data_IF_233378908044
#
_entry.id   IF_233378908044
#
_cell.length_a   1.000
_cell.length_b   1.000
_cell.length_c   1.000
_cell.angle_alpha   90.00
_cell.angle_beta   90.00
_cell.angle_gamma   90.00
#
_symmetry.space_group_name_H-M   'P 1'
#
loop_
_entity.id
_entity.type
_entity.pdbx_description
1 polymer ?
#
# COMPACT_ATOMS: atom_id res chain seq x y z
N UNK A 1 -3.38 8.89 1.34
CA UNK A 1 -3.35 10.08 -0.06
C UNK A 1 -3.54 11.04 0.73
N UNK A 2 -3.39 12.39 -0.25
CA UNK A 2 -3.51 13.56 0.09
C UNK A 2 -2.81 14.35 -0.96
N UNK A 3 -3.36 15.65 -1.22
CA UNK A 3 -3.49 16.51 -2.49
C UNK A 3 -1.61 16.86 -2.72
N UNK A 4 -0.81 17.17 -1.22
CA UNK A 4 0.44 17.16 -1.20
C UNK A 4 1.45 16.29 -2.26
N UNK A 5 1.18 14.82 -2.05
CA UNK A 5 2.07 13.79 -2.77
C UNK A 5 1.41 13.98 -4.18
N UNK A 6 0.08 14.29 -4.52
CA UNK A 6 -0.22 14.28 -5.58
C UNK A 6 0.42 14.95 -6.29
N UNK A 7 0.54 16.67 -6.36
CA UNK A 7 1.05 17.58 -6.56
C UNK A 7 2.69 17.20 -6.84
N UNK A 8 3.84 16.65 -5.91
CA UNK A 8 4.80 15.83 -6.54
C UNK A 8 4.90 15.00 -7.07
N UNK A 9 4.11 14.42 -7.27
CA UNK A 9 3.88 13.48 -8.44
C UNK A 9 3.59 13.82 -9.87
N UNK A 10 3.02 15.12 -9.85
CA UNK A 10 2.42 16.16 -11.19
C UNK A 10 3.85 16.83 -11.43
N UNK A 11 4.40 17.02 -10.47
CA UNK A 11 5.98 17.85 -10.73
C UNK A 11 6.76 16.98 -11.53
N UNK A 12 7.14 15.37 -10.57
CA UNK A 12 8.54 14.55 -11.10
C UNK A 12 7.95 14.55 -12.60
N UNK A 13 6.67 13.87 -13.29
CA UNK A 13 6.65 13.56 -14.37
C UNK A 13 6.21 15.16 -15.66
N UNK A 14 6.31 15.91 -15.05
CA UNK A 14 5.86 17.40 -15.48
C UNK A 14 4.29 16.77 -16.42
N UNK A 15 3.68 17.02 -15.54
CA UNK A 15 1.77 16.46 -16.37
C UNK A 15 1.17 17.98 -15.93
N UNK A 16 0.88 18.43 -16.52
CA UNK A 16 -0.48 19.57 -16.94
C UNK A 16 -1.16 18.81 -16.04
N UNK A 17 -2.31 19.13 -15.30
CA UNK A 17 -3.29 19.04 -14.94
C UNK A 17 -4.54 20.04 -15.63
N UNK A 18 -5.39 19.39 -15.82
CA UNK A 18 -6.79 20.15 -16.17
C UNK A 18 -7.26 21.36 -15.13
N UNK A 19 -7.21 22.06 -15.74
CA UNK A 19 -7.78 23.67 -15.26
C UNK A 19 -9.10 23.02 -14.15
N UNK A 20 -10.07 22.58 -14.75
CA UNK A 20 -11.08 21.95 -14.26
C UNK A 20 -11.34 21.33 -12.67
N UNK A 21 -10.05 20.84 -12.00
CA UNK A 21 -9.07 20.30 -11.59
C UNK A 21 -9.20 21.36 -10.06
N UNK A 22 -8.51 22.54 -10.21
CA UNK A 22 -8.26 23.41 -9.57
C UNK A 22 -9.13 23.94 -8.49
N UNK A 23 -10.50 23.73 -8.58
CA UNK A 23 -11.69 24.38 -8.02
C UNK A 23 -11.90 23.40 -7.37
N UNK A 24 -11.74 21.89 -7.54
CA UNK A 24 -12.09 20.41 -6.96
C UNK A 24 -11.80 19.82 -5.77
N UNK A 25 -10.40 19.81 -6.24
CA UNK A 25 -9.28 19.25 -5.77
C UNK A 25 -8.60 19.63 -3.95
N UNK A 26 -9.10 21.10 -3.70
CA UNK A 26 -8.59 22.12 -2.77
C UNK A 26 -7.59 21.40 -2.10
N UNK A 27 -7.00 21.21 -0.71
CA UNK A 27 -6.10 20.79 0.32
C UNK A 27 -6.34 19.97 1.19
N UNK A 28 -5.84 18.87 0.83
CA UNK A 28 -6.26 17.32 1.91
C UNK A 28 -4.53 16.72 2.13
N UNK A 29 -4.99 16.83 3.31
CA UNK A 29 -3.93 15.92 4.14
C UNK A 29 -3.94 15.02 4.19
N UNK A 30 -2.95 13.58 3.56
CA UNK A 30 -2.66 12.45 4.10
C UNK A 30 -3.47 11.59 5.26
N UNK A 31 -4.31 11.09 4.96
CA UNK A 31 -5.00 10.40 6.37
C UNK A 31 -4.24 9.12 6.44
N UNK A 32 -4.13 8.42 7.47
CA UNK A 32 -4.01 7.30 8.44
C UNK A 32 -4.86 6.18 7.55
N UNK A 33 -4.50 5.02 7.45
CA UNK A 33 -5.56 4.55 7.21
C UNK A 33 -5.83 3.64 8.36
N UNK A 34 -5.73 3.67 9.66
CA UNK A 34 -6.67 3.11 11.06
C UNK A 34 -7.69 4.19 11.12
N UNK A 35 -8.22 5.22 10.89
CA UNK A 35 -9.06 6.37 10.47
C UNK A 35 -10.47 5.86 9.50
N UNK A 36 -9.86 4.52 8.45
CA UNK A 36 -11.13 3.72 8.00
C UNK A 36 -11.59 2.58 9.15
N UNK A 37 -10.82 2.29 10.02
CA UNK A 37 -11.40 1.12 10.91
C UNK A 37 -12.25 1.62 11.24
N UNK A 38 -13.34 0.74 11.75
CA UNK A 38 -14.94 0.63 12.63
C UNK A 38 -14.99 -0.73 12.95
N UNK A 39 -16.02 -0.96 13.57
CA UNK A 39 -16.35 -2.20 14.38
C UNK A 39 -16.80 -3.66 13.20
N UNK A 40 -17.20 -3.20 12.04
CA UNK A 40 -17.81 -4.08 11.51
C UNK A 40 -17.19 -4.34 10.41
N UNK A 41 -15.74 -3.76 10.14
CA UNK A 41 -14.74 -4.36 9.43
C UNK A 41 -13.35 -4.40 10.36
N UNK A 42 -13.37 -3.95 11.23
CA UNK A 42 -12.21 -4.27 11.85
C UNK A 42 -11.59 -5.77 12.09
N UNK A 43 -12.26 -6.81 11.68
CA UNK A 43 -11.66 -8.56 11.77
C UNK A 43 -11.05 -8.70 10.06
N UNK A 44 -11.11 -7.85 9.47
CA UNK A 44 -10.94 -8.08 8.03
C UNK A 44 -9.32 -7.16 8.42
N UNK A 45 -8.70 -6.25 8.88
CA UNK A 45 -7.80 -5.51 9.44
C UNK A 45 -6.60 -6.01 9.91
N UNK A 46 -5.62 -5.68 9.15
CA UNK A 46 -4.51 -6.56 10.00
C UNK A 46 -2.76 -5.07 9.95
N UNK A 47 -2.23 -4.82 10.36
CA UNK A 47 -1.09 -3.71 9.90
C UNK A 47 -0.46 -4.26 8.64
N UNK A 48 -0.03 -5.87 8.36
CA UNK A 48 0.40 -6.17 6.87
C UNK A 48 -1.21 -6.01 5.86
N UNK A 49 -2.18 -5.94 6.15
CA UNK A 49 -3.31 -5.67 5.01
C UNK A 49 -2.55 -4.21 5.15
N UNK A 50 -2.80 -3.39 6.13
CA UNK A 50 -2.75 -1.58 5.65
C UNK A 50 -1.71 -1.64 5.17
N UNK A 51 -0.27 -2.15 5.75
CA UNK A 51 0.67 -1.82 5.14
C UNK A 51 0.91 -2.25 3.56
N UNK A 52 0.39 -3.53 3.02
CA UNK A 52 0.15 -3.99 1.86
C UNK A 52 -0.33 -3.29 0.76
N UNK A 53 -1.77 -2.63 1.53
CA UNK A 53 -2.69 -1.66 0.55
C UNK A 53 -1.60 -0.26 0.52
N UNK A 54 -0.90 0.58 1.48
CA UNK A 54 0.15 1.40 1.55
C UNK A 54 1.08 1.43 0.12
N UNK A 55 1.39 0.01 0.28
CA UNK A 55 2.53 0.08 -1.30
C UNK A 55 1.87 0.14 -2.26
N UNK A 56 0.64 -0.32 -2.27
CA UNK A 56 0.05 -0.15 -3.77
C UNK A 56 -1.19 1.22 -4.02
N UNK A 57 -1.61 1.74 -2.78
CA UNK A 57 -2.08 2.79 -3.04
C UNK A 57 -1.61 3.90 -3.83
N UNK A 58 -0.06 4.54 -4.26
CA UNK A 58 0.64 5.55 -4.19
C UNK A 58 0.27 6.25 -5.72
N UNK A 59 0.59 7.58 -5.46
CA UNK A 59 0.29 8.40 -6.76
C UNK A 59 1.77 8.14 -8.14
N UNK A 60 2.65 8.46 -7.47
CA UNK A 60 3.86 8.00 -8.19
C UNK A 60 3.34 5.96 -8.83
N UNK A 61 3.27 5.81 -9.82
CA UNK A 61 3.08 4.38 -10.29
C UNK A 61 4.15 3.98 -10.29
N UNK A 62 5.49 4.12 -9.99
CA UNK A 62 6.81 3.89 -10.19
C UNK A 62 7.03 3.35 -8.74
N UNK A 63 6.72 3.84 -7.51
CA UNK A 63 6.36 3.59 -6.32
C UNK A 63 5.28 2.36 -5.49
N UNK A 64 4.85 1.86 -6.77
CA UNK A 64 3.38 0.61 -6.46
C UNK A 64 4.80 -0.75 -6.61
N UNK A 65 3.84 -1.57 -6.02
CA UNK A 65 4.61 -2.82 -5.52
C UNK A 65 3.97 -3.59 -7.19
N UNK A 66 4.81 -4.00 -7.97
CA UNK A 66 4.66 -5.17 -8.86
C UNK A 66 3.77 -6.33 -7.96
N UNK A 67 3.35 -6.85 -9.36
CA UNK A 67 2.42 -8.39 -8.91
C UNK A 67 3.23 -9.14 -8.19
N UNK A 68 4.72 -9.31 -8.52
CA UNK A 68 5.29 -10.15 -8.11
C UNK A 68 5.72 -9.57 -6.49
N UNK A 69 6.58 -8.82 -6.33
CA UNK A 69 6.90 -8.03 -4.82
C UNK A 69 4.90 -8.01 -4.47
N UNK A 70 4.44 -8.02 -4.97
CA UNK A 70 2.59 -7.96 -3.98
C UNK A 70 2.31 -9.62 -3.37
N UNK A 71 2.87 -10.11 -4.43
CA UNK A 71 3.05 -11.78 -3.80
C UNK A 71 3.42 -12.66 -2.54
N UNK A 72 5.17 -11.88 -2.94
CA UNK A 72 5.84 -11.80 -1.63
C UNK A 72 5.48 -11.17 -0.40
N UNK A 73 4.82 -10.29 -0.19
CA UNK A 73 4.30 -9.44 0.89
C UNK A 73 3.80 -10.37 1.62
N UNK A 74 4.40 -9.79 3.10
CA UNK A 74 4.11 -10.61 4.41
C UNK A 74 2.44 -11.19 4.54
N UNK A 75 1.55 -10.11 4.34
CA UNK A 75 0.48 -10.23 4.24
C UNK A 75 -0.27 -11.96 3.41
N UNK A 76 0.29 -12.16 2.70
CA UNK A 76 -0.26 -13.42 1.90
C UNK A 76 0.74 -14.66 2.37
N UNK A 77 1.60 -14.29 3.85
CA UNK A 77 1.99 -15.46 4.06
C UNK A 77 1.53 -16.52 4.46
N UNK A 78 0.04 -16.80 5.23
CA UNK A 78 -0.60 -17.88 5.78
C UNK A 78 -0.80 -18.59 4.39
N UNK A 79 -0.99 -17.63 3.15
CA UNK A 79 -1.60 -18.24 2.08
C UNK A 79 -0.43 -19.64 1.43
N UNK A 80 0.62 -18.45 0.88
CA UNK A 80 1.69 -19.56 0.40
C UNK A 80 2.04 -20.44 1.42
N UNK A 81 2.61 -20.22 2.82
CA UNK A 81 2.24 -21.63 3.51
C UNK A 81 1.31 -22.66 3.38
N UNK A 82 0.19 -22.19 3.43
CA UNK A 82 -0.60 -23.26 3.20
C UNK A 82 -0.90 -23.89 1.70
N UNK A 83 -0.26 -23.29 0.70
CA UNK A 83 -0.33 -23.78 -0.66
C UNK A 83 0.82 -24.59 -1.19
N UNK A 84 1.81 -25.04 -0.05
CA UNK A 84 3.29 -25.71 -0.18
C UNK A 84 3.89 -25.09 -1.03
N UNK A 85 4.07 -23.83 -1.58
CA UNK A 85 4.59 -23.34 -2.31
C UNK A 85 5.98 -22.57 -2.09
N UNK A 86 7.14 -22.91 -2.29
CA UNK A 86 8.47 -22.70 -1.34
C UNK A 86 8.50 -21.55 -1.52
N UNK A 87 8.89 -20.66 -0.25
CA UNK A 87 8.78 -19.15 -0.33
C UNK A 87 10.44 -18.83 -0.19
N UNK A 88 9.82 -17.98 -1.18
CA UNK A 88 11.64 -16.85 -1.14
C UNK A 88 12.31 -17.03 0.25
N UNK A 89 13.78 -16.75 -0.21
CA UNK A 89 14.45 -16.76 1.09
C UNK A 89 14.29 -16.10 1.99
N UNK A 90 13.83 -14.62 1.31
CA UNK A 90 13.67 -13.27 2.13
C UNK A 90 12.66 -13.30 2.70
N UNK A 91 11.33 -13.76 2.49
CA UNK A 91 10.27 -14.35 3.29
C UNK A 91 10.62 -15.49 3.95
N UNK A 92 11.39 -16.46 4.04
CA UNK A 92 11.46 -17.09 5.57
C UNK A 92 11.95 -16.70 6.35
N UNK A 93 13.30 -15.40 5.63
CA UNK A 93 14.22 -15.04 7.19
C UNK A 93 13.16 -14.00 7.77
N UNK A 94 12.08 -13.73 7.12
CA UNK A 94 11.19 -12.57 7.61
C UNK A 94 10.45 -13.43 9.21
N UNK A 95 9.65 -14.30 8.28
CA UNK A 95 9.05 -15.26 9.43
C UNK A 95 9.89 -16.13 10.53
N UNK A 96 11.42 -16.20 10.69
CA UNK A 96 12.16 -16.45 11.39
C UNK A 96 12.42 -15.59 12.33
N UNK A 97 12.28 -14.12 11.75
CA UNK A 97 12.79 -13.44 12.82
C UNK A 97 11.65 -12.57 13.97
N UNK A 98 10.11 -13.49 13.89
CA UNK A 98 9.13 -12.90 13.89
C UNK A 98 8.56 -14.06 14.99
N UNK A 99 9.35 -15.00 15.71
CA UNK A 99 9.03 -16.07 16.09
C UNK A 99 9.63 -15.20 17.52
N UNK A 100 8.77 -14.83 18.83
CA UNK A 100 8.86 -15.40 20.18
C UNK A 100 7.72 -16.53 20.44
#
# INVERSE_FOLDING_TARGET
LGTDELYEYLEKYQIELDPRFNEILGRHSRKRWERFVHSENQHLVSQEALDFLDKLLRYDHNDRLTAKEAMDHPYFYPIVRDQGRPMNATSQAMLSNNGI
#
